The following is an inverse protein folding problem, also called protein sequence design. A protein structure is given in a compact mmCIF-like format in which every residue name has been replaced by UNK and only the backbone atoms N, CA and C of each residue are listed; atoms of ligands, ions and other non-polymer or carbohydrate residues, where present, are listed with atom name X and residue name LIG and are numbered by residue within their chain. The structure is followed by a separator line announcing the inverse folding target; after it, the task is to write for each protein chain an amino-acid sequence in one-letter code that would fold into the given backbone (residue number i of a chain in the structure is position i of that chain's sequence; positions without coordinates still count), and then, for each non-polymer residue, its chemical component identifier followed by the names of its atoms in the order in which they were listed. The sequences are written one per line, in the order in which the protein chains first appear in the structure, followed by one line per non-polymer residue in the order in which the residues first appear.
data_IF_115365229616
#
_entry.id   IF_115365229616
#
_cell.length_a   1.000
_cell.length_b   1.000
_cell.length_c   1.000
_cell.angle_alpha   90.00
_cell.angle_beta   90.00
_cell.angle_gamma   90.00
#
_symmetry.space_group_name_H-M   'P 1'
#
loop_
_entity.id
_entity.type
_entity.pdbx_description
1 polymer ?
#
# COMPACT_ATOMS: atom_id res chain seq x y z
N UNK A 1 -26.11 -10.00 -5.36
CA UNK A 1 -26.74 -8.67 -4.59
C UNK A 1 -25.93 -7.48 -4.73
N UNK A 2 -25.50 -6.31 -3.69
CA UNK A 2 -24.97 -5.41 -3.88
C UNK A 2 -24.08 -5.87 -2.89
N UNK A 3 -22.82 -5.40 -2.53
CA UNK A 3 -21.93 -5.82 -0.80
C UNK A 3 -22.56 -4.66 -0.18
N UNK A 4 -22.83 -5.46 1.27
CA UNK A 4 -22.98 -4.45 2.36
C UNK A 4 -21.56 -4.05 2.98
N UNK A 5 -21.68 -2.58 2.68
CA UNK A 5 -20.43 -2.52 3.21
C UNK A 5 -20.50 -2.43 5.46
N UNK A 6 -19.25 -2.62 5.70
CA UNK A 6 -18.89 -2.73 7.26
C UNK A 6 -19.73 -1.48 7.86
N UNK A 7 -19.43 0.02 7.56
CA UNK A 7 -19.30 0.77 7.72
C UNK A 7 -20.73 1.41 7.63
N UNK A 8 -21.57 0.48 7.17
CA UNK A 8 -22.90 1.22 6.72
C UNK A 8 -23.98 -0.02 8.19
N UNK A 9 -23.07 -1.03 8.31
CA UNK A 9 -24.53 -1.86 9.02
C UNK A 9 -24.65 -1.15 10.67
N UNK A 10 -25.58 -1.29 10.98
CA UNK A 10 -26.21 -1.11 12.52
C UNK A 10 -26.81 -2.61 13.09
N UNK A 11 -26.97 -2.11 14.27
CA UNK A 11 -27.25 -3.10 15.43
C UNK A 11 -29.12 -3.25 14.90
N UNK A 12 -29.14 -4.43 14.61
CA UNK A 12 -30.08 -5.62 14.58
C UNK A 12 -30.45 -6.06 12.84
N UNK A 13 -29.30 -5.43 12.14
CA UNK A 13 -29.30 -5.36 10.54
C UNK A 13 -28.56 -6.91 10.25
N UNK A 14 -29.95 -7.30 9.55
CA UNK A 14 -29.47 -8.81 8.75
C UNK A 14 -28.02 -8.84 7.75
N UNK A 15 -27.25 -9.60 8.12
CA UNK A 15 -26.15 -9.54 7.27
C UNK A 15 -25.56 -10.70 6.03
N UNK A 16 -25.52 -10.45 4.80
CA UNK A 16 -25.72 -11.31 4.19
C UNK A 16 -24.16 -10.76 2.82
N UNK A 17 -22.86 -11.33 3.02
CA UNK A 17 -21.80 -9.76 2.66
C UNK A 17 -20.98 -10.79 2.19
N UNK A 18 -20.05 -10.32 1.46
CA UNK A 18 -18.40 -10.62 1.48
C UNK A 18 -16.98 -10.07 2.58
N UNK A 19 -16.63 -10.32 3.57
CA UNK A 19 -16.03 -10.05 4.32
C UNK A 19 -14.34 -10.69 4.48
N UNK A 20 -13.08 -9.83 4.13
CA UNK A 20 -11.89 -10.48 4.70
C UNK A 20 -11.75 -10.67 6.07
N UNK A 21 -11.06 -12.07 6.55
CA UNK A 21 -11.16 -12.09 7.92
C UNK A 21 -9.31 -11.68 8.30
N UNK A 22 -9.33 -10.88 8.99
CA UNK A 22 -8.28 -9.90 9.50
C UNK A 22 -7.98 -10.69 10.91
N UNK A 23 -8.40 -11.16 11.69
CA UNK A 23 -8.25 -12.15 13.07
C UNK A 23 -9.38 -13.05 13.36
N UNK A 24 -8.37 -14.38 13.58
CA UNK A 24 -9.21 -15.55 14.20
C UNK A 24 -8.99 -16.23 15.16
N UNK A 25 -9.49 -16.30 16.15
CA UNK A 25 -9.34 -16.72 17.36
C UNK A 25 -10.26 -18.27 17.63
N UNK A 26 -9.58 -19.48 18.16
CA UNK A 26 -10.57 -20.25 18.79
C UNK A 26 -10.55 -20.05 19.87
N UNK A 27 -11.70 -20.38 20.67
CA UNK A 27 -12.29 -20.11 22.04
C UNK A 27 -12.74 -21.34 22.27
N UNK A 28 -12.25 -22.00 23.38
CA UNK A 28 -13.16 -23.21 23.88
C UNK A 28 -14.07 -22.74 24.68
N UNK A 29 -15.09 -23.44 24.70
CA UNK A 29 -16.65 -23.17 25.90
C UNK A 29 -16.15 -23.74 27.05
N UNK A 30 -16.35 -22.74 28.48
CA UNK A 30 -15.85 -23.08 29.35
C UNK A 30 -17.14 -23.86 30.56
N UNK A 31 -18.90 -23.70 29.88
CA UNK A 31 -19.38 -24.40 30.22
C UNK A 31 -19.23 -26.18 30.21
N UNK A 32 -19.68 -26.61 31.34
CA UNK A 32 -19.59 -28.11 31.55
C UNK A 32 -19.83 -29.41 30.31
N UNK A 33 -21.37 -28.85 30.40
CA UNK A 33 -22.09 -29.36 28.90
C UNK A 33 -21.71 -29.14 27.96
N UNK A 34 -20.53 -28.22 27.31
CA UNK A 34 -19.98 -27.83 26.09
C UNK A 34 -18.26 -27.93 26.38
N UNK A 35 -17.85 -28.55 26.79
CA UNK A 35 -16.65 -29.24 27.08
C UNK A 35 -15.86 -29.79 26.00
N UNK A 36 -15.14 -29.58 25.64
CA UNK A 36 -14.47 -30.06 23.65
C UNK A 36 -14.91 -29.20 23.07
N UNK A 37 -16.38 -28.32 22.92
CA UNK A 37 -16.73 -27.40 21.84
C UNK A 37 -15.82 -26.34 21.86
N UNK A 38 -15.93 -26.00 20.73
CA UNK A 38 -14.87 -24.19 20.52
C UNK A 38 -16.13 -23.20 19.69
N UNK A 39 -15.58 -22.02 19.55
CA UNK A 39 -16.21 -20.97 19.00
C UNK A 39 -15.24 -20.19 18.59
N UNK A 40 -15.82 -19.30 16.97
CA UNK A 40 -14.73 -18.24 16.99
C UNK A 40 -15.25 -17.17 16.91
N UNK A 41 -14.09 -16.57 17.50
CA UNK A 41 -14.01 -15.08 17.79
C UNK A 41 -13.28 -14.30 16.62
N UNK A 42 -13.95 -13.82 15.65
CA UNK A 42 -13.07 -13.02 14.43
C UNK A 42 -13.25 -11.35 14.49
N UNK A 43 -12.19 -11.06 13.60
CA UNK A 43 -11.92 -9.37 13.44
C UNK A 43 -12.35 -9.67 11.72
N UNK A 44 -13.60 -9.08 11.23
CA UNK A 44 -13.70 -8.99 9.41
C UNK A 44 -13.65 -7.65 9.52
N UNK A 45 -13.04 -7.23 7.82
CA UNK A 45 -12.73 -6.35 7.26
C UNK A 45 -13.66 -6.22 5.75
N UNK A 46 -13.28 -4.84 5.14
CA UNK A 46 -13.45 -4.52 4.36
C UNK A 46 -13.11 -2.95 4.00
N UNK A 47 -12.85 -2.33 2.65
CA UNK A 47 -12.51 -1.24 2.20
C UNK A 47 -13.19 -0.41 3.12
N UNK A 48 -14.74 -0.31 3.88
CA UNK A 48 -14.91 0.56 4.71
C UNK A 48 -15.05 0.95 5.86
N UNK A 49 -14.27 -0.56 6.65
CA UNK A 49 -14.24 -0.61 8.26
C UNK A 49 -13.88 -2.02 8.41
N UNK A 50 -13.93 -2.57 9.63
CA UNK A 50 -14.19 -3.59 10.05
C UNK A 50 -14.85 -3.84 11.28
N UNK A 51 -15.50 -5.03 11.62
CA UNK A 51 -16.15 -5.44 12.85
C UNK A 51 -16.00 -6.41 13.36
N UNK A 52 -16.01 -7.08 15.07
CA UNK A 52 -16.08 -8.18 15.20
C UNK A 52 -16.94 -9.13 15.08
N UNK A 53 -16.74 -10.49 14.81
CA UNK A 53 -17.52 -11.79 14.49
C UNK A 53 -17.40 -12.42 15.35
N UNK A 54 -18.17 -13.26 15.79
CA UNK A 54 -18.56 -14.52 16.76
C UNK A 54 -19.31 -15.39 16.34
N UNK A 55 -18.86 -16.85 15.62
CA UNK A 55 -19.70 -18.01 15.36
C UNK A 55 -19.88 -19.02 16.21
N UNK A 56 -20.35 -19.01 17.16
CA UNK A 56 -21.24 -20.04 17.95
C UNK A 56 -20.91 -21.66 18.01
N UNK A 57 -21.61 -21.87 16.47
CA UNK A 57 -21.62 -23.44 15.80
C UNK A 57 -20.53 -23.14 14.59
N UNK A 58 -19.21 -23.71 15.25
CA UNK A 58 -18.03 -24.34 14.25
C UNK A 58 -18.56 -25.95 13.40
N UNK A 59 -19.22 -26.36 13.60
CA UNK A 59 -19.47 -27.80 13.12
C UNK A 59 -20.20 -27.23 11.75
N UNK A 60 -20.35 -26.47 11.54
CA UNK A 60 -20.77 -26.03 10.03
C UNK A 60 -19.57 -25.75 8.86
N UNK A 61 -18.37 -25.26 9.95
CA UNK A 61 -17.21 -25.09 8.64
C UNK A 61 -17.23 -26.46 8.10
N UNK A 62 -16.85 -26.64 6.84
CA UNK A 62 -15.84 -27.82 6.11
C UNK A 62 -14.83 -27.73 6.35
N UNK A 63 -14.17 -26.17 6.18
CA UNK A 63 -12.94 -25.86 5.99
C UNK A 63 -12.72 -24.73 6.80
N UNK A 64 -11.03 -25.16 7.52
CA UNK A 64 -10.65 -24.04 8.37
C UNK A 64 -10.40 -22.55 7.77
N UNK A 65 -11.15 -21.97 8.91
CA UNK A 65 -11.09 -20.40 7.83
C UNK A 65 -9.30 -19.79 8.93
N UNK A 66 -8.53 -19.16 7.91
CA UNK A 66 -7.62 -18.22 8.97
C UNK A 66 -7.50 -17.18 8.22
N UNK A 67 -6.42 -16.17 9.00
CA UNK A 67 -6.05 -14.97 9.08
C UNK A 67 -6.06 -14.90 7.23
N UNK A 68 -6.43 -13.21 6.21
CA UNK A 68 -6.21 -13.57 5.21
C UNK A 68 -6.88 -14.24 4.20
N UNK A 69 -8.53 -14.94 4.42
CA UNK A 69 -9.50 -15.50 3.72
C UNK A 69 -10.19 -14.29 3.49
N UNK A 70 -11.14 -14.68 2.11
CA UNK A 70 -11.77 -13.92 2.03
C UNK A 70 -13.28 -15.17 2.01
N UNK A 71 -14.38 -14.52 3.02
CA UNK A 71 -15.14 -15.51 3.62
C UNK A 71 -16.24 -14.57 2.80
N UNK A 72 -17.56 -15.48 2.83
CA UNK A 72 -19.26 -14.79 2.43
C UNK A 72 -19.90 -15.55 3.98
N UNK A 73 -20.79 -14.54 4.59
CA UNK A 73 -21.14 -14.64 5.80
C UNK A 73 -22.50 -14.31 5.71
N UNK A 74 -23.37 -15.11 6.60
CA UNK A 74 -24.83 -14.62 7.37
C UNK A 74 -24.70 -14.73 8.43
N UNK A 75 -25.65 -13.80 8.96
CA UNK A 75 -26.00 -13.51 10.75
C UNK A 75 -26.37 -12.42 10.79
N UNK A 76 -26.44 -11.65 11.69
CA UNK A 76 -27.16 -10.40 12.63
C UNK A 76 -26.18 -9.34 12.94
N UNK A 77 -26.27 -8.45 12.71
CA UNK A 77 -25.64 -7.24 14.22
C UNK A 77 -26.54 -7.31 15.28
N UNK A 78 -25.62 -7.81 16.42
CA UNK A 78 -25.95 -7.22 18.00
C UNK A 78 -24.87 -6.85 18.89
N UNK A 79 -24.90 -5.90 19.83
CA UNK A 79 -24.23 -5.08 20.60
C UNK A 79 -23.67 -6.40 21.55
N UNK A 80 -22.30 -6.33 21.50
CA UNK A 80 -21.73 -7.26 22.67
C UNK A 80 -20.58 -6.56 23.34
N UNK A 81 -20.24 -5.20 24.01
CA UNK A 81 -19.37 -4.34 24.65
C UNK A 81 -18.93 -3.85 23.09
N UNK A 82 -20.20 -3.35 22.33
CA UNK A 82 -19.55 -2.76 20.78
C UNK A 82 -20.37 -4.01 19.61
N UNK A 83 -20.80 -3.28 18.54
CA UNK A 83 -21.19 -3.96 17.65
C UNK A 83 -20.30 -5.28 17.07
N UNK A 84 -20.87 -6.21 16.59
CA UNK A 84 -20.48 -7.15 16.62
C UNK A 84 -21.23 -7.99 15.39
N UNK A 85 -21.31 -8.95 14.50
CA UNK A 85 -22.05 -9.66 14.13
C UNK A 85 -22.00 -11.14 14.53
N UNK A 86 -23.22 -12.04 14.56
CA UNK A 86 -23.13 -13.01 15.31
C UNK A 86 -23.44 -14.09 13.67
N UNK A 87 -22.36 -14.78 13.61
CA UNK A 87 -22.68 -15.28 12.15
C UNK A 87 -23.28 -16.86 12.73
N UNK A 88 -23.67 -17.10 11.65
CA UNK A 88 -24.89 -18.45 10.83
C UNK A 88 -24.40 -18.89 10.36
N UNK A 89 -24.04 -18.54 9.26
CA UNK A 89 -23.56 -19.17 7.95
C UNK A 89 -22.17 -18.58 7.96
N UNK A 90 -20.91 -19.46 7.46
CA UNK A 90 -19.64 -18.74 6.83
C UNK A 90 -18.88 -20.16 6.06
N UNK A 91 -18.47 -19.19 4.67
CA UNK A 91 -17.98 -20.15 3.75
C UNK A 91 -17.12 -19.52 3.43
N UNK A 92 -15.55 -19.81 2.97
CA UNK A 92 -14.87 -19.39 2.39
C UNK A 92 -14.95 -19.56 0.57
N UNK A 93 -14.31 -18.23 0.28
CA UNK A 93 -14.56 -18.04 -1.51
C UNK A 93 -13.05 -18.37 -1.82
N UNK A 94 -13.16 -18.52 -3.36
CA UNK A 94 -11.70 -18.27 -3.79
C UNK A 94 -11.42 -16.74 -3.75
N UNK A 95 -10.09 -16.93 -3.60
CA UNK A 95 -9.22 -15.31 -3.39
C UNK A 95 -9.61 -14.81 -5.34
N UNK A 96 -8.84 -15.82 -5.95
CA UNK A 96 -9.13 -15.21 -7.30
C UNK A 96 -10.64 -14.92 -7.99
N UNK A 97 -11.35 -15.43 -7.12
CA UNK A 97 -13.05 -15.08 -7.83
C UNK A 97 -13.82 -13.83 -7.03
N UNK A 98 -13.00 -13.00 -6.19
CA UNK A 98 -12.90 -12.08 -5.36
C UNK A 98 -13.18 -10.54 -5.67
N UNK A 99 -14.22 -9.36 -5.65
CA UNK A 99 -13.55 -8.58 -6.07
C UNK A 99 -12.51 -7.61 -5.05
N UNK A 100 -11.17 -7.39 -5.28
CA UNK A 100 -10.17 -7.23 -4.13
C UNK A 100 -10.55 -6.09 -4.13
N UNK A 101 -11.49 -5.21 -4.96
CA UNK A 101 -11.65 -3.72 -4.56
C UNK A 101 -12.56 -3.37 -3.23
N UNK A 102 -13.39 -4.63 -2.92
CA UNK A 102 -14.10 -4.74 -1.26
C UNK A 102 -13.26 -4.40 -0.19
N UNK A 103 -11.89 -4.89 -0.39
CA UNK A 103 -11.27 -5.80 0.82
C UNK A 103 -9.85 -4.87 1.07
N UNK A 104 -9.03 -4.04 -0.61
CA UNK A 104 -8.33 -3.27 -0.32
C UNK A 104 -8.16 -1.99 -1.02
N UNK A 105 -7.97 -0.89 -0.22
CA UNK A 105 -8.02 0.54 -1.04
C UNK A 105 -7.19 0.41 -2.12
N UNK A 106 -7.57 1.31 -3.36
CA UNK A 106 -6.67 0.94 -4.60
C UNK A 106 -6.75 2.69 -5.18
N UNK A 107 -5.46 2.57 -5.75
CA UNK A 107 -5.65 3.93 -6.34
C UNK A 107 -6.32 4.60 -6.96
N UNK A 108 -6.80 5.56 -6.73
CA UNK A 108 -8.17 6.59 -7.45
C UNK A 108 -7.68 7.01 -9.30
N UNK A 109 -6.33 6.41 -9.12
CA UNK A 109 -5.81 6.81 -10.74
C UNK A 109 -5.93 5.75 -11.40
N UNK A 110 -6.04 5.45 -12.77
CA UNK A 110 -6.07 4.31 -13.62
C UNK A 110 -4.76 3.35 -13.56
N UNK A 111 -4.77 1.80 -13.07
CA UNK A 111 -3.59 1.83 -13.41
C UNK A 111 -2.50 1.40 -14.44
N UNK A 112 -3.52 1.24 -15.34
CA UNK A 112 -3.40 1.08 -17.26
C UNK A 112 -2.79 2.11 -17.97
N UNK A 113 -3.32 3.69 -17.11
CA UNK A 113 -3.44 4.81 -17.56
C UNK A 113 -1.80 5.41 -17.03
N UNK A 114 -1.35 5.07 -15.53
CA UNK A 114 -0.32 5.61 -15.22
C UNK A 114 1.04 4.75 -16.01
N UNK A 115 0.77 2.94 -15.92
CA UNK A 115 1.81 2.44 -16.25
C UNK A 115 1.60 2.58 -18.09
N UNK A 116 0.90 3.63 -18.92
CA UNK A 116 1.41 3.98 -20.08
C UNK A 116 1.76 5.64 -20.22
N UNK A 117 1.95 6.20 -18.98
CA UNK A 117 2.42 7.09 -18.44
C UNK A 117 3.93 7.13 -18.25
N UNK A 118 4.32 6.25 -17.45
CA UNK A 118 5.83 5.34 -17.17
C UNK A 118 6.78 5.09 -17.81
N UNK A 119 5.77 4.36 -19.06
CA UNK A 119 6.52 3.81 -20.19
C UNK A 119 6.91 5.21 -21.49
N UNK A 120 6.02 6.20 -21.12
CA UNK A 120 6.16 6.93 -22.09
C UNK A 120 7.39 7.77 -21.85
N UNK A 121 7.66 8.12 -20.43
CA UNK A 121 8.44 8.92 -19.25
C UNK A 121 9.67 8.11 -19.59
N UNK A 122 9.66 6.60 -19.61
CA UNK A 122 11.12 6.00 -19.31
C UNK A 122 11.24 5.66 -21.05
N UNK A 123 10.24 6.02 -22.25
CA UNK A 123 11.02 6.00 -23.60
C UNK A 123 11.49 7.47 -24.05
N UNK A 124 11.30 8.47 -23.25
CA UNK A 124 11.95 10.08 -23.53
C UNK A 124 13.09 10.06 -23.29
N UNK A 125 13.80 9.22 -21.99
CA UNK A 125 15.03 9.09 -21.00
C UNK A 125 16.12 8.89 -22.85
N UNK A 126 17.32 10.18 -22.79
CA UNK A 126 18.45 10.44 -23.85
C UNK A 126 19.30 9.83 -23.31
N UNK A 127 19.82 9.33 -22.11
CA UNK A 127 21.20 8.40 -21.70
C UNK A 127 20.37 6.98 -22.36
N UNK A 128 21.12 6.32 -22.62
CA UNK A 128 20.91 5.14 -23.75
C UNK A 128 20.91 3.94 -22.95
N UNK A 129 21.77 4.17 -21.55
CA UNK A 129 22.36 3.13 -20.67
C UNK A 129 20.92 2.87 -19.62
N UNK A 130 20.58 4.18 -19.06
CA UNK A 130 19.15 4.25 -17.78
C UNK A 130 17.93 3.73 -18.86
N UNK A 131 17.94 4.50 -20.49
CA UNK A 131 16.89 3.91 -20.88
C UNK A 131 16.64 2.22 -21.00
N UNK A 132 17.99 1.69 -21.48
CA UNK A 132 17.83 0.36 -21.90
C UNK A 132 17.64 -0.44 -20.72
N UNK A 133 17.93 -0.02 -18.95
CA UNK A 133 17.60 -0.49 -18.02
C UNK A 133 16.63 -0.60 -17.43
N UNK A 134 15.69 0.99 -17.65
CA UNK A 134 14.43 0.54 -17.18
C UNK A 134 13.25 -0.30 -18.31
N UNK A 135 13.46 0.09 -19.20
CA UNK A 135 12.82 -1.06 -20.56
C UNK A 135 12.80 -2.40 -20.53
N UNK A 136 14.41 -2.73 -19.87
CA UNK A 136 14.11 -4.08 -19.56
C UNK A 136 13.56 -4.64 -18.72
N UNK A 137 13.37 -3.99 -17.63
CA UNK A 137 12.47 -3.74 -16.19
C UNK A 137 11.20 -4.17 -16.96
N UNK A 138 10.47 -3.24 -17.47
CA UNK A 138 8.99 -3.07 -17.91
C UNK A 138 8.91 -3.76 -19.08
N UNK A 139 10.11 -4.30 -19.86
CA UNK A 139 9.49 -5.47 -20.89
C UNK A 139 9.07 -6.35 -20.67
N UNK A 140 9.60 -6.84 -19.00
CA UNK A 140 9.15 -7.73 -18.59
C UNK A 140 7.80 -7.90 -17.84
N UNK A 141 6.16 -8.82 -18.05
CA UNK A 141 4.89 -8.79 -18.25
C UNK A 141 4.98 -9.38 -16.49
N UNK A 142 5.67 -9.62 -16.21
CA UNK A 142 5.41 -9.98 -14.55
C UNK A 142 5.74 -9.29 -14.01
N UNK A 143 7.15 -8.55 -14.45
CA UNK A 143 7.59 -7.42 -13.23
C UNK A 143 6.77 -6.39 -13.71
N UNK A 144 6.14 -6.44 -14.55
CA UNK A 144 5.10 -4.84 -15.05
C UNK A 144 4.11 -5.07 -14.07
N UNK A 145 3.37 -6.26 -14.05
CA UNK A 145 2.04 -6.64 -13.13
C UNK A 145 2.36 -6.61 -12.30
N UNK A 146 3.60 -6.88 -10.85
CA UNK A 146 4.30 -6.93 -10.21
C UNK A 146 4.38 -5.57 -9.30
N UNK A 147 5.06 -5.08 -9.74
CA UNK A 147 5.17 -3.65 -9.93
C UNK A 147 4.00 -2.96 -9.82
N UNK A 148 2.93 -2.45 -10.76
CA UNK A 148 1.68 -2.16 -10.93
C UNK A 148 0.66 -2.49 -9.60
N UNK A 149 0.86 -3.45 -9.18
CA UNK A 149 -0.39 -3.74 -8.30
C UNK A 149 0.61 -3.54 -6.82
N UNK A 150 1.91 -3.43 -6.46
CA UNK A 150 2.54 -2.76 -5.12
C UNK A 150 2.07 -2.03 -4.62
N UNK A 151 1.76 -2.10 -3.26
CA UNK A 151 1.80 -0.42 -2.51
C UNK A 151 2.76 -0.23 -2.04
N UNK A 152 2.88 1.37 -2.16
CA UNK A 152 4.37 2.05 -1.60
C UNK A 152 4.69 1.62 -0.23
N UNK A 153 3.50 1.18 0.62
CA UNK A 153 4.32 1.36 2.24
C UNK A 153 2.75 0.09 2.54
N UNK A 154 3.17 -0.66 3.82
CA UNK A 154 2.03 -1.63 4.20
C UNK A 154 0.72 -0.90 4.91
N UNK A 155 1.22 0.49 5.94
CA UNK A 155 0.49 1.18 6.61
C UNK A 155 0.41 2.78 6.30
N UNK A 156 1.06 3.26 6.27
CA UNK A 156 1.44 4.76 5.64
C UNK A 156 1.70 4.97 4.15
N UNK A 157 1.05 6.36 3.93
CA UNK A 157 1.06 6.33 2.39
C UNK A 157 1.08 5.66 1.20
N UNK A 158 0.11 5.87 0.68
CA UNK A 158 0.29 5.43 -0.50
C UNK A 158 -0.11 3.35 -0.40
N UNK A 159 -0.78 3.30 0.80
CA UNK A 159 -0.89 2.02 1.60
C UNK A 159 -2.10 1.22 0.95
N UNK A 160 -2.22 1.34 -1.04
CA UNK A 160 -3.09 0.92 -1.51
C UNK A 160 -2.37 0.20 -3.02
N UNK A 161 -3.61 -0.72 -3.14
CA UNK A 161 -2.69 -1.33 -4.44
C UNK A 161 -2.75 -0.33 -5.71
N UNK A 162 -1.62 -0.30 -7.13
CA UNK A 162 -1.22 0.45 -7.35
C UNK A 162 -0.37 1.59 -6.74
N UNK A 163 -0.07 1.98 -5.42
CA UNK A 163 0.25 2.55 -4.63
C UNK A 163 2.01 2.93 -5.34
N UNK A 164 2.68 1.87 -5.62
CA UNK A 164 3.87 1.82 -5.53
C UNK A 164 4.04 2.90 -7.04
N UNK A 165 3.34 2.81 -7.96
CA UNK A 165 3.31 3.07 -9.52
C UNK A 165 3.13 4.58 -9.26
N UNK A 166 1.80 4.95 -8.29
CA UNK A 166 1.62 6.18 -8.13
C UNK A 166 2.60 7.36 -7.34
N UNK A 167 3.31 6.82 -6.24
CA UNK A 167 4.15 7.18 -6.02
C UNK A 167 5.58 7.78 -6.51
N UNK A 168 5.78 6.46 -7.10
CA UNK A 168 6.97 6.79 -8.71
C UNK A 168 6.63 7.97 -9.57
N UNK A 169 5.57 8.02 -10.32
CA UNK A 169 5.51 8.90 -10.79
C UNK A 169 5.20 10.61 -10.47
N UNK A 170 4.62 10.53 -8.89
CA UNK A 170 4.91 11.43 -8.09
C UNK A 170 5.99 12.19 -7.46
N UNK A 171 7.22 11.18 -7.49
CA UNK A 171 8.58 11.79 -6.94
C UNK A 171 9.24 11.81 -8.69
N UNK A 172 8.94 11.08 -9.24
CA UNK A 172 9.50 11.60 -11.07
C UNK A 172 9.08 13.06 -11.21
N UNK A 173 7.21 13.23 -10.84
CA UNK A 173 7.09 14.34 -10.97
C UNK A 173 7.88 15.48 -10.39
N UNK A 174 7.99 15.58 -8.92
CA UNK A 174 8.79 16.43 -8.29
C UNK A 174 10.29 16.54 -8.58
N UNK A 175 11.09 15.23 -9.23
CA UNK A 175 12.22 15.68 -9.60
C UNK A 175 12.49 16.21 -10.67
N UNK A 176 11.21 16.31 -11.71
CA UNK A 176 11.49 17.38 -12.82
C UNK A 176 11.32 18.81 -12.46
N UNK A 177 10.28 19.13 -11.86
CA UNK A 177 10.46 20.99 -10.97
C UNK A 177 11.81 20.94 -10.33
N UNK A 178 11.97 20.29 -9.68
CA UNK A 178 13.33 20.18 -8.74
C UNK A 178 14.60 20.25 -10.03
N UNK A 179 14.70 19.44 -11.23
CA UNK A 179 15.66 19.74 -12.23
C UNK A 179 15.75 21.65 -12.69
N UNK A 180 14.49 21.96 -12.88
CA UNK A 180 14.23 23.09 -13.07
C UNK A 180 14.63 24.67 -12.49
N UNK A 181 14.94 24.20 -11.15
CA UNK A 181 16.05 25.25 -10.11
C UNK A 181 17.63 25.06 -10.07
N UNK A 182 17.71 23.49 -10.59
CA UNK A 182 19.04 23.38 -10.43
C UNK A 182 19.58 22.54 -11.90
N UNK A 183 19.44 23.31 -13.12
CA UNK A 183 19.56 22.15 -14.18
C UNK A 183 21.19 22.58 -14.55
N UNK A 184 22.25 23.15 -14.14
CA UNK A 184 23.47 22.78 -14.29
C UNK A 184 24.07 21.62 -13.44
N UNK A 185 23.19 21.15 -12.52
CA UNK A 185 23.72 20.52 -11.05
C UNK A 185 22.92 19.07 -10.77
N UNK A 186 21.59 19.20 -11.59
CA UNK A 186 21.07 17.89 -11.76
C UNK A 186 20.73 17.36 -13.60
N UNK A 187 20.84 16.17 -13.37
CA UNK A 187 20.35 15.10 -14.34
C UNK A 187 19.29 14.43 -14.37
N UNK A 188 18.57 14.83 -15.41
CA UNK A 188 16.75 14.53 -15.43
C UNK A 188 16.83 12.84 -15.94
N UNK A 189 17.71 12.63 -16.65
CA UNK A 189 17.34 11.31 -16.89
C UNK A 189 18.00 10.03 -15.79
N UNK A 190 19.22 10.46 -14.83
CA UNK A 190 19.49 10.05 -13.86
C UNK A 190 18.71 10.28 -12.34
N UNK A 191 17.60 11.23 -12.58
CA UNK A 191 16.61 11.11 -11.12
C UNK A 191 15.30 10.16 -11.58
N UNK A 192 15.36 10.68 -12.90
CA UNK A 192 13.87 9.23 -13.17
C UNK A 192 14.14 8.18 -13.20
N UNK A 193 15.19 7.66 -13.20
CA UNK A 193 16.14 6.69 -13.31
C UNK A 193 15.86 5.83 -11.76
N UNK A 194 16.58 6.98 -11.24
CA UNK A 194 16.50 6.61 -9.81
C UNK A 194 14.82 6.44 -9.13
N UNK A 195 14.12 7.76 -9.28
CA UNK A 195 12.68 7.38 -9.02
C UNK A 195 11.93 6.59 -9.36
N UNK A 196 12.40 5.36 -10.54
CA UNK A 196 11.76 4.54 -11.09
C UNK A 196 12.62 2.85 -9.77
N UNK A 197 13.71 3.34 -9.28
CA UNK A 197 14.23 2.26 -9.04
C UNK A 197 14.51 1.77 -7.27
N UNK A 198 13.98 3.86 -6.67
CA UNK A 198 14.85 3.35 -5.43
C UNK A 198 13.94 2.50 -4.57
N UNK A 199 12.68 1.94 -4.95
CA UNK A 199 11.72 0.96 -3.94
C UNK A 199 11.35 -0.04 -4.52
N UNK A 200 12.03 -0.02 -5.75
CA UNK A 200 11.38 -1.59 -6.93
C UNK A 200 11.66 -3.05 -5.94
N UNK A 201 12.40 -3.03 -4.66
CA UNK A 201 12.80 -4.10 -3.81
C UNK A 201 11.19 -4.18 -3.18
N UNK A 202 10.05 -3.50 -3.29
CA UNK A 202 9.19 -3.98 -2.48
C UNK A 202 8.09 -4.39 -3.29
N UNK A 203 8.39 -4.82 -4.69
CA UNK A 203 7.95 -5.89 -5.59
C UNK A 203 7.77 -7.52 -4.98
N UNK A 204 8.90 -7.71 -4.14
CA UNK A 204 9.29 -8.79 -3.46
C UNK A 204 8.83 -8.87 -2.26
N UNK A 205 8.76 -7.45 -1.05
CA UNK A 205 9.09 -7.21 0.14
C UNK A 205 7.48 -7.86 0.24
N UNK A 206 6.36 -7.62 -0.27
CA UNK A 206 4.70 -7.59 -0.41
C UNK A 206 4.45 -8.89 -1.13
N UNK A 207 3.62 -9.78 -0.56
CA UNK A 207 2.55 -10.63 -0.81
C UNK A 207 1.51 -10.06 -1.49
N UNK A 208 1.61 -10.04 -3.14
CA UNK A 208 0.58 -9.56 -3.88
C UNK A 208 -0.46 -10.61 -4.07
N UNK A 209 -0.46 -11.48 -3.71
CA UNK A 209 -1.80 -12.76 -3.52
C UNK A 209 -2.20 -12.10 -1.55
N UNK A 210 -1.46 -11.48 -0.92
CA UNK A 210 -2.25 -11.21 0.55
C UNK A 210 -3.15 -9.77 0.27
N UNK A 211 -4.50 -10.02 1.08
CA UNK A 211 -5.15 -8.76 0.74
C UNK A 211 -5.55 -7.84 2.07
N UNK A 212 -4.12 -7.70 2.63
CA UNK A 212 -3.61 -7.14 3.73
C UNK A 212 -2.05 -6.65 3.46
N UNK A 213 -1.35 -6.77 2.63
CA UNK A 213 -0.20 -6.57 1.92
C UNK A 213 0.52 -6.93 2.81
N UNK A 214 0.69 -8.46 3.40
CA UNK A 214 1.46 -9.12 4.14
C UNK A 214 2.74 -8.83 3.93
N UNK A 215 4.04 -9.17 4.70
CA UNK A 215 5.69 -9.51 3.90
C UNK A 215 5.80 -10.87 3.54
N UNK A 216 6.48 -10.85 2.61
CA UNK A 216 7.00 -12.14 2.12
C UNK A 216 8.25 -12.63 3.08
N UNK A 217 8.88 -13.61 3.58
CA UNK A 217 9.46 -14.40 4.42
C UNK A 217 10.73 -13.47 3.73
N UNK A 218 11.21 -13.36 2.59
CA UNK A 218 12.51 -12.47 1.76
C UNK A 218 12.28 -10.98 1.92
N UNK A 219 11.14 -10.29 2.19
CA UNK A 219 10.90 -8.98 2.83
C UNK A 219 11.38 -8.55 3.73
N UNK A 220 10.79 -9.76 4.85
CA UNK A 220 10.96 -9.62 6.19
C UNK A 220 12.57 -9.64 6.63
N UNK A 221 13.02 -10.54 5.94
CA UNK A 221 14.73 -11.31 6.39
C UNK A 221 15.65 -10.37 5.74
N UNK A 222 15.47 -9.96 4.65
CA UNK A 222 16.43 -9.08 3.41
C UNK A 222 16.20 -7.32 3.55
N UNK A 223 14.38 -7.19 3.30
CA UNK A 223 14.01 -5.83 3.29
C UNK A 223 14.25 -5.20 1.88
N UNK A 224 13.20 -4.58 1.31
CA UNK A 224 13.24 -3.71 0.01
C UNK A 224 14.60 -2.82 -0.25
N UNK A 225 15.26 -2.14 0.03
CA UNK A 225 16.29 -1.37 -0.11
C UNK A 225 17.45 -2.63 -0.56
N UNK A 226 17.76 -3.74 0.22
CA UNK A 226 18.76 -4.39 -0.18
C UNK A 226 18.21 -5.60 -1.67
N UNK A 227 17.20 -5.74 -1.78
CA UNK A 227 16.47 -6.18 -2.34
C UNK A 227 16.43 -5.79 -3.56
N UNK A 228 16.33 -4.34 -3.52
CA UNK A 228 16.42 -3.61 -4.69
C UNK A 228 17.75 -3.01 -5.65
N UNK A 229 18.54 -3.31 -4.35
CA UNK A 229 19.99 -2.96 -4.83
C UNK A 229 20.49 -4.20 -5.49
N UNK A 230 19.78 -5.89 -5.20
CA UNK A 230 19.88 -6.83 -6.18
C UNK A 230 19.73 -6.87 -7.67
N UNK A 231 18.25 -6.45 -7.41
CA UNK A 231 17.71 -6.59 -8.99
C UNK A 231 18.30 -5.57 -9.42
N UNK A 232 18.71 -3.92 -8.94
CA UNK A 232 19.33 -3.29 -9.91
C UNK A 232 21.10 -4.24 -10.41
N UNK A 233 21.64 -4.45 -9.76
CA UNK A 233 23.27 -5.35 -9.89
C UNK A 233 22.65 -6.51 -11.19
N UNK A 234 21.60 -7.23 -10.63
CA UNK A 234 21.31 -8.34 -11.79
C UNK A 234 21.06 -7.87 -13.00
N UNK A 235 20.15 -6.77 -13.35
CA UNK A 235 19.45 -5.81 -14.66
C UNK A 235 21.22 -5.34 -15.09
N UNK A 236 22.00 -4.70 -14.46
CA UNK A 236 22.65 -4.18 -14.93
C UNK A 236 24.23 -5.05 -15.52
N UNK A 237 23.98 -6.34 -14.84
CA UNK A 237 25.39 -7.18 -15.59
C UNK A 237 24.88 -8.21 -16.59
N UNK A 238 23.25 -7.46 -17.43
CA UNK A 238 23.07 -8.11 -18.50
C UNK A 238 23.15 -6.92 -19.47
N UNK A 239 23.67 -5.87 -19.15
CA UNK A 239 24.13 -4.21 -20.38
C UNK A 239 25.14 -4.74 -20.32
N UNK A 240 25.81 -4.97 -21.67
CA UNK A 240 27.14 -4.63 -22.01
C UNK A 240 27.64 -3.10 -21.41
N UNK A 241 28.75 -3.18 -21.89
CA UNK A 241 29.25 -1.48 -21.40
C UNK A 241 28.84 -0.61 -20.30
N UNK A 242 27.85 -0.82 -18.78
CA UNK A 242 27.28 -0.17 -18.73
C UNK A 242 28.13 0.68 -17.62
N UNK A 243 27.88 2.36 -17.57
CA UNK A 243 29.00 2.87 -17.46
C UNK A 243 29.22 2.76 -15.45
N UNK A 244 30.94 2.53 -15.07
CA UNK A 244 30.63 2.20 -13.96
C UNK A 244 30.35 3.15 -12.98
N UNK A 245 30.70 4.58 -13.40
CA UNK A 245 30.43 5.55 -12.38
C UNK A 245 28.43 5.78 -11.99
N UNK A 246 27.73 5.71 -13.15
CA UNK A 246 26.32 5.80 -13.18
C UNK A 246 25.47 4.39 -12.09
N UNK A 247 26.13 3.25 -12.80
CA UNK A 247 26.13 2.04 -11.81
C UNK A 247 26.30 2.65 -10.30
N UNK A 248 27.30 3.25 -9.90
CA UNK A 248 27.53 3.40 -8.38
C UNK A 248 26.50 4.62 -7.86
N UNK A 249 26.10 5.48 -8.77
CA UNK A 249 25.54 7.00 -8.90
C UNK A 249 24.08 6.02 -8.29
N UNK A 250 23.21 5.16 -8.95
CA UNK A 250 22.38 4.10 -8.88
C UNK A 250 22.26 3.52 -7.53
N UNK A 251 22.84 2.86 -7.27
CA UNK A 251 23.19 1.94 -5.95
C UNK A 251 23.20 2.61 -5.07
N UNK A 252 24.26 4.44 -5.19
CA UNK A 252 24.13 4.88 -3.86
C UNK A 252 22.71 5.39 -3.27
N UNK A 253 21.78 5.72 -5.20
CA UNK A 253 20.40 6.60 -4.01
C UNK A 253 19.64 5.23 -4.07
N UNK A 254 19.76 4.17 -4.16
CA UNK A 254 18.84 3.17 -3.86
C UNK A 254 18.90 2.72 -2.45
N UNK A 255 20.20 2.58 -2.14
CA UNK A 255 20.83 2.64 -0.95
C UNK A 255 20.29 4.13 0.40
N UNK A 256 19.94 4.86 -0.39
CA UNK A 256 20.77 5.72 0.64
C UNK A 256 18.70 6.71 0.33
N UNK A 257 18.09 6.66 0.01
CA UNK A 257 16.55 6.94 -0.62
C UNK A 257 15.77 7.27 0.83
N UNK A 258 15.92 6.26 1.83
CA UNK A 258 15.37 6.98 3.03
C UNK A 258 16.61 7.82 3.60
N UNK A 259 16.97 8.81 3.18
CA UNK A 259 17.53 9.67 3.66
C UNK A 259 18.77 9.38 5.05
N UNK A 260 18.25 9.05 6.29
CA UNK A 260 18.75 9.17 7.18
C UNK A 260 18.98 7.32 8.04
N UNK A 261 20.15 7.30 8.25
CA UNK A 261 20.61 5.98 9.09
C UNK A 261 19.35 4.99 10.17
N UNK A 262 18.77 6.64 10.79
CA UNK A 262 17.74 6.77 12.60
C UNK A 262 16.31 5.76 11.39
N UNK A 263 16.36 5.43 9.90
CA UNK A 263 14.72 5.39 9.23
C UNK A 263 15.10 4.58 7.93
N UNK A 264 16.43 3.69 8.60
CA UNK A 264 16.82 2.19 8.29
C UNK A 264 17.81 2.36 6.69
N UNK A 265 18.23 3.66 6.24
CA UNK A 265 18.67 3.45 5.11
C UNK A 265 20.12 3.12 5.86
N UNK A 266 21.13 2.46 4.83
CA UNK A 266 22.28 1.88 4.83
C UNK A 266 23.34 2.68 5.22
N UNK A 267 23.28 4.03 4.46
CA UNK A 267 24.03 5.37 5.08
C UNK A 267 23.14 6.33 3.91
N UNK A 268 23.50 7.69 4.23
CA UNK A 268 23.15 9.39 4.17
C UNK A 268 23.29 9.29 2.45
N UNK A 269 22.43 10.09 2.05
CA UNK A 269 22.57 10.57 0.73
C UNK A 269 23.87 11.64 0.54
N UNK A 270 25.11 11.39 -0.66
CA UNK A 270 26.04 12.02 -0.26
C UNK A 270 26.49 12.70 -1.87
N UNK A 271 25.52 12.65 -2.96
CA UNK A 271 25.15 12.97 -4.14
C UNK A 271 24.44 13.94 -4.21
N UNK A 272 24.59 15.31 -5.14
CA UNK A 272 23.43 16.18 -5.38
C UNK A 272 22.20 14.85 -5.63
N UNK A 273 22.02 14.22 -6.75
CA UNK A 273 20.66 13.58 -7.09
C UNK A 273 20.15 12.25 -5.83
N UNK A 274 21.55 11.86 -5.03
CA UNK A 274 20.74 11.22 -4.04
C UNK A 274 20.24 11.54 -2.98
N UNK A 275 20.23 13.25 -2.56
CA UNK A 275 19.84 14.03 -1.82
C UNK A 275 18.66 14.52 -1.95
N UNK A 276 18.50 15.25 -3.35
CA UNK A 276 17.49 15.20 -4.23
C UNK A 276 16.05 14.09 -4.15
N UNK A 277 16.60 13.04 -4.36
CA UNK A 277 15.68 11.95 -4.72
C UNK A 277 15.16 11.87 -3.44
N UNK A 278 15.97 11.74 -2.10
CA UNK A 278 15.38 11.29 -0.96
C UNK A 278 14.39 12.19 -0.60
N UNK A 279 14.58 13.91 -0.77
CA UNK A 279 13.50 14.83 -0.46
C UNK A 279 12.77 14.51 -1.44
N UNK A 280 12.24 14.51 -2.53
CA UNK A 280 11.49 14.07 -3.29
C UNK A 280 10.52 12.81 -3.20
N UNK A 281 11.34 11.72 -2.53
CA UNK A 281 10.64 10.72 -2.01
C UNK A 281 9.63 11.31 -0.83
N UNK A 282 9.73 11.87 0.42
CA UNK A 282 9.84 12.22 1.63
C UNK A 282 8.90 13.46 1.58
N UNK A 283 8.99 13.86 0.74
CA UNK A 283 7.67 14.98 -0.02
C UNK A 283 6.57 13.96 -0.29
N UNK A 284 6.29 13.34 -1.32
CA UNK A 284 5.54 12.64 -1.99
C UNK A 284 5.18 11.97 -0.62
N UNK A 285 5.74 11.10 0.35
CA UNK A 285 4.95 9.97 1.10
C UNK A 285 3.92 11.08 2.06
N UNK A 286 5.12 11.96 2.63
CA UNK A 286 4.71 13.24 3.64
C UNK A 286 2.98 13.18 2.88
N UNK A 287 2.96 14.15 2.05
CA UNK A 287 1.52 14.89 1.30
C UNK A 287 0.76 13.39 1.20
N UNK A 288 0.94 12.72 0.71
CA UNK A 288 -0.09 11.57 0.47
C UNK A 288 -0.80 11.30 1.82
N UNK A 289 0.23 11.13 3.09
CA UNK A 289 -0.49 10.87 4.32
C UNK A 289 -1.20 11.93 5.07
N UNK A 290 -0.60 13.05 4.44
CA UNK A 290 -1.18 14.73 5.27
C UNK A 290 -2.91 14.39 4.28
N UNK A 291 -3.45 13.73 3.40
CA UNK A 291 -4.28 13.80 2.57
C UNK A 291 -5.04 12.63 3.30
N UNK A 292 -4.34 11.79 3.31
CA UNK A 292 -5.46 10.86 3.79
C UNK A 292 -5.66 10.52 5.42
N UNK A 293 -5.15 11.33 6.00
CA UNK A 293 -5.14 11.80 7.13
C UNK A 293 -6.63 13.07 7.38
N UNK A 294 -6.43 13.70 7.01
CA UNK A 294 -7.61 15.00 6.44
C UNK A 294 -8.85 13.93 5.91
N UNK A 295 -8.96 12.77 4.79
CA UNK A 295 -10.25 12.23 4.27
C UNK A 295 -10.50 11.08 5.52
N UNK A 296 -9.76 10.40 6.08
CA UNK A 296 -10.43 9.75 7.81
C UNK A 296 -10.63 10.67 8.42
N UNK A 297 -10.62 11.75 8.79
CA UNK A 297 -10.94 12.98 9.57
C UNK A 297 -12.69 13.54 9.41
N UNK A 298 -13.39 12.64 10.96
CA UNK A 298 -14.71 12.60 10.52
C UNK A 298 -15.21 14.10 10.49
N UNK A 299 -16.26 14.60 9.64
CA UNK A 299 -16.96 15.86 9.19
C UNK A 299 -17.49 15.83 11.03
N UNK A 300 -17.40 17.79 11.30
CA UNK A 300 -18.12 18.04 12.78
C UNK A 300 -17.93 17.57 13.89
N UNK A 301 -16.17 17.11 14.14
CA UNK A 301 -15.48 16.92 15.02
C UNK A 301 -14.63 17.48 15.56
N UNK A 302 -14.79 18.88 14.99
CA UNK A 302 -13.98 20.00 15.21
C UNK A 302 -13.03 19.89 14.18
N UNK A 303 -11.63 21.23 14.40
CA UNK A 303 -10.95 21.38 13.14
C UNK A 303 -9.55 20.68 13.58
N UNK A 304 -9.13 19.97 14.13
CA UNK A 304 -7.86 19.46 14.49
C UNK A 304 -8.18 18.10 14.51
N UNK A 305 -7.07 17.57 13.43
CA UNK A 305 -6.88 15.71 13.38
C UNK A 305 -6.62 15.21 15.13
N UNK A 306 -6.40 14.13 15.46
CA UNK A 306 -5.87 13.69 16.08
C UNK A 306 -4.57 13.01 15.56
N UNK A 307 -3.01 13.07 16.46
CA UNK A 307 -2.12 13.48 16.69
C UNK A 307 -1.67 12.18 15.34
N UNK A 308 -0.78 12.74 14.26
CA UNK A 308 -0.69 11.71 13.49
C UNK A 308 1.40 11.71 13.72
N UNK A 309 1.51 10.55 14.58
CA UNK A 309 2.93 10.17 14.50
C UNK A 309 3.97 10.10 13.61
N UNK A 310 3.88 10.13 11.86
CA UNK A 310 4.44 9.96 10.75
C UNK A 310 4.66 11.31 10.46
N UNK A 311 3.74 12.18 10.67
CA UNK A 311 3.64 14.07 10.41
C UNK A 311 4.05 15.07 11.22
N UNK A 312 4.43 14.36 12.56
CA UNK A 312 4.83 14.78 13.87
C UNK A 312 4.09 15.60 13.91
N UNK A 313 2.59 15.73 14.10
CA UNK A 313 1.82 17.13 14.00
C UNK A 313 0.01 16.28 14.16
N UNK A 314 -0.73 17.39 14.42
CA UNK A 314 -2.11 17.78 14.18
C UNK A 314 -2.15 18.50 13.18
N UNK A 315 -3.22 18.50 12.17
CA UNK A 315 -3.43 18.56 11.15
C UNK A 315 -4.52 19.27 11.43
N UNK A 316 -4.24 20.89 10.82
CA UNK A 316 -5.99 21.50 10.63
C UNK A 316 -6.72 21.76 9.54
N UNK A 317 -7.94 21.68 9.84
CA UNK A 317 -8.79 21.36 8.57
C UNK A 317 -9.63 22.13 7.99
N UNK A 318 -9.75 23.41 8.82
CA UNK A 318 -10.76 24.72 8.13
C UNK A 318 -9.65 25.07 7.09
N UNK A 319 -10.58 25.25 5.83
CA UNK A 319 -9.66 25.99 4.57
C UNK A 319 -9.33 27.32 4.78
N UNK A 320 -8.40 27.59 4.70
CA UNK A 320 -7.75 29.23 4.57
C UNK A 320 -8.43 30.12 4.27
N UNK A 321 -9.47 30.02 3.23
CA UNK A 321 -10.69 30.74 2.42
C UNK A 321 -12.11 30.17 2.67
N UNK A 322 -12.77 31.07 3.18
CA UNK A 322 -14.10 30.47 2.87
C UNK A 322 -14.69 30.35 1.48
N UNK A 323 -14.91 29.24 1.51
CA UNK A 323 -15.30 28.57 -0.05
C UNK A 323 -16.67 29.28 -0.01
N UNK A 324 -16.74 30.31 -1.34
CA UNK A 324 -17.92 30.74 -1.62
C UNK A 324 -19.21 29.68 -1.89
N UNK A 325 -20.23 29.48 -1.22
CA UNK A 325 -21.03 28.62 -1.09
C UNK A 325 -20.90 27.85 -2.47
N UNK A 326 -21.05 26.45 -2.38
CA UNK A 326 -22.15 25.26 -3.25
C UNK A 326 -23.54 25.53 -2.29
N UNK A 327 -24.37 25.72 -3.50
CA UNK A 327 -25.52 26.23 -2.94
C UNK A 327 -26.34 25.11 -2.78
N UNK A 328 -26.67 24.71 -1.61
CA UNK A 328 -27.77 23.55 -0.78
C UNK A 328 -28.48 23.00 -1.86
N UNK A 329 -28.20 21.39 -2.36
CA UNK A 329 -29.14 20.70 -3.05
C UNK A 329 -29.58 19.79 -1.98
#
# INVERSE_FOLDING_TARGET
MKKQLIRNLRLGDEVETQVLVLECSRVNFTAPHRSGEHFLKLLLGDVSGSIKGVMWDTAQLKEQVKKGDVVFIRGEVTDYHGLQVVISEMRPLDPDRVNRAFFQPVSARDPKEMLLELKEIINNLKEPHLKLLLVSLFNDSEFTRRFAMAPAARTIHHNYVSGLLEHTLEVIAICRDLVKLYPDRLQLDLLVAGAVLHDIGKIEEYDLASLNFDFTDRGKLVGHISIGKEILDQKIAQIPDFPPRLKLELEHMILTHHGKREWGSPEVPKTFHAFILFHADLVSARLNQFVQVLEKHPRGTGDWTEWDRFLECSIYTSPPFETAGSPAE
#
